data_IF_826723292495
#
_entry.id   IF_826723292495
#
_cell.length_a   1.000
_cell.length_b   1.000
_cell.length_c   1.000
_cell.angle_alpha   90.00
_cell.angle_beta   90.00
_cell.angle_gamma   90.00
#
_symmetry.space_group_name_H-M   'P 1'
#
loop_
_entity.id
_entity.type
_entity.pdbx_description
1 polymer ?
#
# COMPACT_ATOMS: atom_id res chain seq x y z
N UNK A 1 -46.97 6.68 -42.98
CA UNK A 1 -46.37 5.39 -42.86
C UNK A 1 -44.98 5.46 -43.88
N UNK A 2 -43.61 4.41 -43.55
CA UNK A 2 -43.35 3.77 -42.07
C UNK A 2 -42.46 4.32 -41.63
N UNK A 3 -42.35 4.46 -40.48
CA UNK A 3 -41.29 4.81 -39.11
C UNK A 3 -39.83 3.82 -39.33
N UNK A 4 -38.92 4.63 -39.32
CA UNK A 4 -37.19 3.80 -38.84
C UNK A 4 -36.83 4.10 -37.92
N UNK A 5 -36.65 3.36 -37.01
CA UNK A 5 -36.16 3.12 -35.67
C UNK A 5 -34.94 3.95 -35.27
N UNK A 6 -34.90 4.55 -34.54
CA UNK A 6 -33.62 4.73 -33.62
C UNK A 6 -32.67 3.58 -32.82
N UNK A 7 -31.30 3.19 -33.22
CA UNK A 7 -30.64 2.69 -32.28
C UNK A 7 -29.23 2.57 -32.29
N UNK A 8 -28.72 4.00 -31.29
CA UNK A 8 -27.05 3.74 -31.04
C UNK A 8 -26.64 3.16 -30.59
N UNK A 9 -25.84 2.45 -30.92
CA UNK A 9 -25.09 1.20 -30.38
C UNK A 9 -23.53 1.60 -29.27
N UNK A 10 -24.50 1.79 -28.21
CA UNK A 10 -23.64 2.60 -27.34
C UNK A 10 -22.62 1.36 -26.12
N UNK A 11 -22.21 -0.20 -27.35
CA UNK A 11 -21.55 -0.85 -26.52
C UNK A 11 -20.40 -1.52 -26.93
N UNK A 12 -19.63 -0.43 -27.38
CA UNK A 12 -17.58 -0.69 -27.38
C UNK A 12 -16.93 -0.20 -26.36
N UNK A 13 -17.70 0.43 -25.64
CA UNK A 13 -16.64 0.95 -24.60
C UNK A 13 -16.66 0.58 -23.15
N UNK A 14 -17.63 -0.48 -22.86
CA UNK A 14 -17.71 -1.41 -21.73
C UNK A 14 -16.27 -2.59 -21.42
N UNK A 15 -15.84 -2.99 -22.92
CA UNK A 15 -15.22 -4.52 -22.43
C UNK A 15 -13.84 -4.45 -22.54
N UNK A 16 -13.00 -3.18 -22.13
CA UNK A 16 -11.70 -2.26 -22.09
C UNK A 16 -11.51 -2.80 -20.04
N UNK A 17 -12.43 -3.20 -19.69
CA UNK A 17 -11.65 -3.45 -18.23
C UNK A 17 -11.38 -5.15 -18.38
N UNK A 18 -9.90 -5.12 -18.61
CA UNK A 18 -9.24 -6.74 -18.54
C UNK A 18 -10.11 -7.21 -17.49
N UNK A 19 -10.35 -8.58 -18.03
CA UNK A 19 -10.88 -10.23 -17.20
C UNK A 19 -9.90 -10.20 -16.25
N UNK A 20 -10.32 -9.60 -14.96
CA UNK A 20 -9.79 -10.28 -13.58
C UNK A 20 -10.43 -11.69 -13.59
N UNK A 21 -9.40 -12.40 -13.35
CA UNK A 21 -9.84 -14.17 -13.07
C UNK A 21 -10.87 -13.97 -12.02
N UNK A 22 -11.88 -14.74 -11.88
CA UNK A 22 -12.47 -15.39 -11.39
C UNK A 22 -12.04 -16.37 -10.10
N UNK A 23 -11.58 -15.79 -9.22
CA UNK A 23 -10.99 -16.37 -7.72
C UNK A 23 -9.51 -15.68 -8.14
N UNK A 24 -9.41 -14.07 -8.01
CA UNK A 24 -8.00 -13.52 -7.54
C UNK A 24 -7.30 -13.93 -6.31
N UNK A 25 -6.14 -13.78 -5.87
CA UNK A 25 -5.11 -14.13 -4.77
C UNK A 25 -5.74 -12.89 -3.92
N UNK A 26 -6.37 -11.76 -4.69
CA UNK A 26 -6.75 -10.45 -3.30
C UNK A 26 -8.49 -10.82 -3.08
N UNK A 27 -9.06 -11.76 -3.66
CA UNK A 27 -10.63 -11.73 -3.11
C UNK A 27 -10.07 -13.03 -1.94
N UNK A 28 -9.19 -14.06 -1.70
CA UNK A 28 -9.02 -15.03 -0.75
C UNK A 28 -8.57 -13.67 0.30
N UNK A 29 -7.31 -13.24 0.11
CA UNK A 29 -7.13 -12.27 1.17
C UNK A 29 -8.16 -11.22 1.78
N UNK A 30 -8.99 -10.53 0.62
CA UNK A 30 -9.68 -10.09 1.58
C UNK A 30 -10.85 -10.63 2.76
N UNK A 31 -10.79 -12.01 2.35
CA UNK A 31 -11.70 -12.70 3.49
C UNK A 31 -10.77 -13.41 4.22
N UNK A 32 -9.77 -13.37 3.73
CA UNK A 32 -8.41 -13.58 5.42
C UNK A 32 -8.49 -12.37 5.82
N UNK A 33 -8.74 -11.42 5.61
CA UNK A 33 -8.12 -9.94 6.31
C UNK A 33 -9.41 -9.97 7.54
N UNK A 34 -10.78 -10.41 7.22
CA UNK A 34 -12.07 -10.28 7.97
C UNK A 34 -11.67 -11.31 9.54
N UNK A 35 -11.17 -12.29 9.15
CA UNK A 35 -10.75 -13.31 9.94
C UNK A 35 -9.17 -12.20 11.08
N UNK A 36 -8.55 -12.11 10.11
CA UNK A 36 -6.89 -11.63 10.97
C UNK A 36 -7.33 -10.01 11.92
N UNK A 37 -8.06 -9.39 11.08
CA UNK A 37 -9.08 -8.05 12.23
C UNK A 37 -9.72 -8.85 13.75
N UNK A 38 -10.47 -10.17 13.05
CA UNK A 38 -11.30 -10.45 14.66
C UNK A 38 -10.55 -10.60 15.46
N UNK A 39 -8.81 -12.07 14.83
CA UNK A 39 -8.14 -12.53 15.74
C UNK A 39 -7.29 -11.05 16.55
N UNK A 40 -6.89 -10.20 15.96
CA UNK A 40 -6.38 -9.03 16.28
C UNK A 40 -6.81 -8.17 17.50
N UNK A 41 -7.92 -7.93 17.43
CA UNK A 41 -8.98 -7.35 18.06
C UNK A 41 -8.82 -8.39 19.63
N UNK A 42 -9.01 -9.69 19.46
CA UNK A 42 -9.13 -10.31 20.45
C UNK A 42 -8.13 -10.88 20.86
N UNK A 43 -6.68 -10.72 20.33
CA UNK A 43 -5.26 -10.40 21.07
C UNK A 43 -4.72 -9.65 21.30
N UNK A 44 -5.99 -8.30 21.52
CA UNK A 44 -5.62 -7.20 21.78
C UNK A 44 -3.93 -6.61 21.20
N UNK A 45 -3.90 -6.67 20.02
CA UNK A 45 -2.96 -6.07 18.65
C UNK A 45 -3.88 -4.98 18.09
N UNK A 46 -4.83 -4.39 18.37
CA UNK A 46 -5.71 -3.39 17.74
C UNK A 46 -6.34 -2.60 18.25
N UNK A 47 -6.92 -1.80 18.35
CA UNK A 47 -7.99 -1.52 19.64
C UNK A 47 -9.44 -1.55 19.11
N UNK A 48 -10.15 -2.26 19.56
CA UNK A 48 -11.94 -2.27 19.31
C UNK A 48 -12.53 -0.95 19.11
N UNK A 49 -12.66 -0.97 17.61
CA UNK A 49 -13.59 0.28 17.22
C UNK A 49 -14.66 0.45 17.90
N UNK A 50 -15.21 -0.17 18.54
CA UNK A 50 -16.47 0.08 19.62
C UNK A 50 -16.19 0.79 21.17
N UNK A 51 -14.81 0.54 21.20
CA UNK A 51 -14.15 0.90 22.49
C UNK A 51 -13.14 2.44 22.43
N UNK A 52 -13.70 3.18 23.00
CA UNK A 52 -12.26 4.30 23.18
C UNK A 52 -11.16 3.86 23.75
N UNK A 53 -10.26 4.39 23.08
CA UNK A 53 -8.56 3.91 23.96
C UNK A 53 -7.84 4.76 24.20
N UNK A 54 -7.54 5.35 25.63
CA UNK A 54 -6.26 6.24 25.90
C UNK A 54 -4.60 6.61 25.04
N UNK A 55 -4.42 7.14 24.53
CA UNK A 55 -3.13 7.23 23.66
C UNK A 55 -2.00 6.49 24.80
N UNK A 56 -2.45 6.79 26.30
CA UNK A 56 -1.43 5.90 27.15
C UNK A 56 -1.02 4.23 26.59
N UNK A 57 -2.09 3.77 26.35
CA UNK A 57 -2.33 2.25 25.96
C UNK A 57 -1.95 2.17 24.33
N UNK A 58 -1.21 2.77 23.62
CA UNK A 58 -0.76 2.57 22.10
C UNK A 58 -0.13 1.49 21.92
N UNK A 59 -0.46 0.11 21.87
CA UNK A 59 -0.30 -0.83 21.31
C UNK A 59 1.08 -1.21 20.19
N UNK A 60 2.50 -1.09 20.60
CA UNK A 60 3.36 -1.38 19.43
C UNK A 60 3.13 -3.03 19.04
N UNK A 61 3.01 -2.69 17.68
CA UNK A 61 2.51 -3.79 16.82
C UNK A 61 3.87 -4.12 16.14
N UNK A 62 4.46 -5.50 16.00
CA UNK A 62 5.38 -6.03 14.78
C UNK A 62 4.58 -5.86 13.54
N UNK A 63 5.51 -5.48 12.71
CA UNK A 63 4.46 -5.13 11.04
C UNK A 63 5.26 -6.32 10.03
N UNK A 64 5.04 -6.26 9.00
CA UNK A 64 5.35 -6.99 7.90
C UNK A 64 6.72 -6.86 8.01
N UNK A 65 7.58 -8.05 7.47
CA UNK A 65 8.65 -7.99 6.82
C UNK A 65 9.05 -7.39 5.25
N UNK A 66 7.64 -7.54 5.02
CA UNK A 66 8.05 -6.75 3.45
C UNK A 66 8.22 -5.48 3.41
N UNK A 67 8.62 -4.56 2.33
CA UNK A 67 8.85 -3.05 1.83
C UNK A 67 7.45 -2.97 1.46
N UNK A 68 6.60 -4.10 0.70
CA UNK A 68 5.05 -3.84 0.43
C UNK A 68 4.45 -5.03 1.07
N UNK A 69 3.64 -5.24 2.01
CA UNK A 69 2.69 -5.80 2.26
C UNK A 69 2.22 -6.87 1.34
N UNK A 70 1.58 -7.95 1.33
CA UNK A 70 1.21 -8.53 0.54
C UNK A 70 -0.49 -8.57 -0.03
N UNK A 71 -1.12 -7.76 0.91
CA UNK A 71 -2.54 -7.22 0.69
C UNK A 71 -2.47 -6.41 -0.35
N UNK A 72 -1.73 -5.48 -0.07
CA UNK A 72 -1.15 -4.16 -1.01
C UNK A 72 -1.10 -4.40 -2.13
N UNK A 73 0.19 -5.40 -2.31
CA UNK A 73 0.57 -5.63 -3.67
C UNK A 73 -0.71 -6.51 -4.54
N UNK A 74 -1.44 -7.49 -4.41
CA UNK A 74 -2.28 -7.85 -4.49
C UNK A 74 -3.82 -6.76 -5.19
N UNK A 75 -3.84 -6.19 -3.95
CA UNK A 75 -4.96 -5.16 -4.09
C UNK A 75 -4.36 -4.13 -5.63
N UNK A 76 -3.36 -4.25 -5.91
CA UNK A 76 -2.64 -3.21 -6.92
C UNK A 76 -2.50 -3.87 -7.84
N UNK A 77 -2.64 -5.09 -8.16
CA UNK A 77 -2.48 -5.94 -9.40
C UNK A 77 -3.82 -5.91 -9.44
N UNK A 78 -4.88 -6.18 -8.55
CA UNK A 78 -6.48 -6.29 -8.99
C UNK A 78 -6.83 -5.24 -9.95
N UNK A 79 -6.04 -3.80 -8.90
CA UNK A 79 -6.62 -2.63 -9.39
C UNK A 79 -6.04 -1.89 -11.11
N UNK A 80 -4.84 -2.86 -11.44
CA UNK A 80 -4.02 -2.51 -12.06
C UNK A 80 -3.45 -1.48 -12.13
N UNK A 81 -3.22 -0.57 -10.89
CA UNK A 81 -2.59 0.40 -10.44
C UNK A 81 -1.28 0.34 -9.82
N UNK A 82 -0.33 -0.10 -10.82
CA UNK A 82 1.03 -1.08 -10.47
C UNK A 82 2.37 0.36 -10.85
N UNK A 83 2.94 0.93 -10.16
CA UNK A 83 4.03 1.86 -11.21
C UNK A 83 4.70 1.02 -11.70
N UNK A 84 5.71 1.89 -12.73
CA UNK A 84 6.85 1.34 -13.67
C UNK A 84 8.15 0.80 -12.93
N UNK A 85 8.59 1.19 -11.49
CA UNK A 85 9.69 0.38 -10.70
C UNK A 85 9.19 -0.46 -10.42
N UNK A 86 8.39 -0.67 -9.99
CA UNK A 86 7.31 -1.87 -9.61
C UNK A 86 7.56 -3.11 -10.26
N UNK A 87 6.92 -3.33 -11.58
CA UNK A 87 6.53 -4.07 -12.17
C UNK A 87 7.99 -4.80 -12.61
N UNK A 88 7.17 -6.35 -12.73
CA UNK A 88 8.19 -7.45 -12.90
C UNK A 88 8.74 -7.35 -15.01
N UNK A 89 9.48 -6.45 -15.94
CA UNK A 89 9.88 -6.59 -17.08
C UNK A 89 8.93 -7.53 -17.92
N UNK A 90 8.64 -6.61 -18.89
CA UNK A 90 7.91 -7.44 -19.87
C UNK A 90 6.42 -8.10 -19.23
N UNK A 91 5.90 -7.89 -18.23
CA UNK A 91 4.88 -8.40 -17.52
C UNK A 91 3.81 -6.84 -17.12
N UNK A 92 2.86 -7.08 -16.48
CA UNK A 92 1.89 -6.11 -15.98
C UNK A 92 1.74 -6.63 -14.02
N UNK A 93 2.56 -7.48 -14.07
CA UNK A 93 2.43 -8.42 -12.70
C UNK A 93 3.49 -7.47 -10.96
N UNK A 94 2.80 -7.43 -10.13
CA UNK A 94 4.28 -6.82 -9.55
C UNK A 94 5.01 -7.82 -9.38
N UNK A 95 6.53 -6.95 -9.02
CA UNK A 95 7.76 -8.00 -8.54
C UNK A 95 7.48 -7.55 -7.17
N UNK A 96 7.16 -9.20 -6.71
CA UNK A 96 6.99 -8.54 -5.25
C UNK A 96 8.55 -8.33 -4.15
N UNK A 97 9.79 -8.52 -4.75
CA UNK A 97 10.55 -8.07 -3.92
C UNK A 97 10.98 -6.90 -4.02
N UNK A 98 10.75 -5.76 -5.08
CA UNK A 98 10.80 -4.23 -6.07
C UNK A 98 9.75 -3.59 -4.94
N UNK A 99 8.75 -4.28 -4.77
CA UNK A 99 7.23 -3.81 -4.22
C UNK A 99 7.47 -2.97 -2.94
N UNK A 100 7.00 -1.16 -2.92
CA UNK A 100 7.24 -0.96 -2.13
C UNK A 100 6.00 -0.20 -1.65
N UNK A 101 5.35 -0.06 -0.33
CA UNK A 101 4.02 0.26 -0.07
C UNK A 101 3.84 1.81 -0.46
N UNK A 102 2.27 1.99 -0.88
CA UNK A 102 2.00 3.28 -1.13
C UNK A 102 1.66 3.87 -0.27
N UNK A 103 1.49 5.36 -0.50
CA UNK A 103 0.65 6.54 0.69
C UNK A 103 -0.46 5.94 0.63
N UNK A 104 -1.16 6.09 1.79
CA UNK A 104 -2.77 5.56 1.63
C UNK A 104 -3.21 7.21 2.64
N UNK A 105 -4.01 7.59 1.72
CA UNK A 105 -4.47 8.62 2.60
C UNK A 105 -5.38 8.41 3.84
N UNK A 106 -4.94 9.07 4.89
CA UNK A 106 -6.40 8.79 6.19
C UNK A 106 -7.83 9.41 5.81
N UNK A 107 -8.71 8.43 5.28
CA UNK A 107 -10.25 8.55 5.07
C UNK A 107 -10.91 8.47 6.13
N UNK A 108 -12.16 9.47 6.25
CA UNK A 108 -12.90 9.49 7.84
C UNK A 108 -13.57 8.38 7.36
N UNK A 109 -13.57 7.21 8.76
CA UNK A 109 -14.14 5.68 9.31
C UNK A 109 -13.23 4.76 8.14
N UNK A 110 -11.91 5.21 8.13
CA UNK A 110 -11.16 3.92 7.07
C UNK A 110 -10.97 3.20 8.40
N UNK A 111 -10.87 1.53 8.47
CA UNK A 111 -10.81 1.01 9.78
C UNK A 111 -9.18 1.09 10.06
N UNK A 112 -8.99 1.20 11.07
CA UNK A 112 -7.48 1.30 11.43
C UNK A 112 -6.30 0.34 10.61
N UNK A 113 -5.23 0.74 10.30
CA UNK A 113 -4.52 -0.38 9.32
C UNK A 113 -4.42 -1.55 10.34
N UNK A 114 -4.00 -2.98 10.01
CA UNK A 114 -3.65 -4.21 10.64
C UNK A 114 -2.03 -4.06 11.01
N UNK A 115 -1.63 -5.00 11.88
CA UNK A 115 -0.29 -4.63 12.23
C UNK A 115 0.47 -5.30 11.26
N UNK A 116 -0.17 -6.32 10.11
CA UNK A 116 0.41 -6.67 8.49
C UNK A 116 0.16 -5.50 7.46
N UNK A 117 -0.20 -4.34 8.10
CA UNK A 117 -0.41 -3.46 6.71
C UNK A 117 1.12 -2.42 7.36
N UNK A 118 1.45 -2.65 8.63
CA UNK A 118 2.66 -1.59 9.07
C UNK A 118 4.05 -2.43 8.74
N UNK A 119 5.09 -1.55 8.29
CA UNK A 119 6.43 -2.03 8.33
C UNK A 119 6.91 -1.54 9.27
N UNK A 120 7.73 -2.32 10.16
CA UNK A 120 8.70 -1.97 11.57
C UNK A 120 9.57 -1.04 11.06
N UNK A 121 10.69 -0.84 11.84
CA UNK A 121 11.47 0.50 11.90
C UNK A 121 12.61 0.00 10.87
N UNK A 122 13.13 -1.55 11.09
CA UNK A 122 14.55 -1.81 10.44
C UNK A 122 14.01 -2.11 9.12
N UNK A 123 13.16 -2.44 8.97
CA UNK A 123 12.44 -2.83 6.90
C UNK A 123 11.76 -1.20 6.41
N UNK A 124 11.69 -0.06 7.54
CA UNK A 124 11.62 1.04 7.02
C UNK A 124 12.54 1.75 6.30
N UNK A 125 13.89 1.74 7.28
CA UNK A 125 15.01 2.37 6.97
C UNK A 125 15.91 1.30 6.18
N UNK A 126 15.79 -0.05 5.56
CA UNK A 126 15.93 -0.61 4.61
C UNK A 126 15.58 -0.61 3.40
N UNK A 127 14.06 0.26 3.39
CA UNK A 127 13.51 0.65 2.51
C UNK A 127 13.74 1.80 1.96
N UNK A 128 13.93 2.70 2.84
CA UNK A 128 14.25 3.89 2.55
C UNK A 128 15.92 3.80 1.65
N UNK A 129 16.74 2.78 1.84
CA UNK A 129 17.98 2.81 1.52
C UNK A 129 17.68 2.27 -0.43
N UNK A 130 17.09 1.34 0.04
CA UNK A 130 16.79 0.37 -1.49
C UNK A 130 15.85 2.23 -2.30
N UNK A 131 15.28 2.56 -1.77
CA UNK A 131 14.76 3.82 -2.71
C UNK A 131 16.00 5.14 -2.88
N UNK A 132 16.86 5.08 -2.40
CA UNK A 132 17.77 5.88 -2.54
C UNK A 132 18.77 5.19 -3.49
N UNK A 133 19.85 3.97 -3.26
CA UNK A 133 20.49 3.32 -3.96
C UNK A 133 19.75 2.85 -4.74
N UNK A 134 18.66 1.94 -5.51
CA UNK A 134 18.26 1.28 -6.28
C UNK A 134 17.18 2.15 -7.53
N UNK A 135 16.41 3.14 -6.78
CA UNK A 135 15.68 4.04 -7.76
C UNK A 135 16.28 5.27 -7.66
N UNK A 136 16.91 6.21 -7.06
CA UNK A 136 17.47 7.33 -7.26
C UNK A 136 18.65 7.13 -8.16
N UNK A 137 19.79 6.59 -7.48
CA UNK A 137 21.05 6.66 -7.75
C UNK A 137 20.89 6.01 -9.84
N UNK A 138 20.25 5.31 -10.46
CA UNK A 138 20.45 4.57 -10.74
C UNK A 138 19.00 4.99 -12.04
N UNK A 139 18.25 5.78 -11.79
CA UNK A 139 16.90 6.55 -12.64
C UNK A 139 17.00 7.84 -13.11
N UNK A 140 16.16 8.17 -13.56
CA UNK A 140 16.36 9.26 -14.02
C UNK A 140 15.34 10.01 -12.93
N UNK A 141 16.04 10.75 -12.54
CA UNK A 141 15.24 11.74 -11.13
C UNK A 141 14.16 12.16 -11.40
N UNK A 142 14.13 12.85 -13.14
CA UNK A 142 12.53 13.49 -13.44
C UNK A 142 10.88 12.82 -13.24
N UNK A 143 12.04 11.05 -13.88
CA UNK A 143 11.22 9.96 -14.34
C UNK A 143 10.46 9.89 -12.62
N UNK A 144 11.37 9.38 -11.24
CA UNK A 144 11.65 8.59 -10.00
C UNK A 144 11.01 9.41 -8.90
N UNK A 145 11.02 10.52 -9.34
CA UNK A 145 10.67 11.53 -7.96
C UNK A 145 9.07 10.97 -8.15
N UNK A 146 8.20 11.21 -8.80
CA UNK A 146 7.12 11.19 -8.08
C UNK A 146 7.04 9.92 -7.45
N UNK A 147 6.95 8.95 -7.89
CA UNK A 147 7.38 7.31 -7.31
C UNK A 147 7.99 7.70 -5.74
N UNK A 148 8.82 7.97 -5.36
CA UNK A 148 10.10 8.33 -4.28
C UNK A 148 9.27 9.06 -3.95
N UNK A 149 8.89 10.35 -3.74
CA UNK A 149 8.02 11.07 -3.00
C UNK A 149 6.94 10.01 -2.56
N UNK A 150 6.04 9.59 -3.35
CA UNK A 150 4.81 8.90 -2.64
C UNK A 150 5.52 8.24 -1.79
N UNK A 151 6.27 7.06 -2.02
CA UNK A 151 6.78 5.74 -1.12
C UNK A 151 7.18 6.54 -0.30
N UNK A 152 8.19 7.77 0.18
CA UNK A 152 8.96 8.29 1.51
C UNK A 152 7.53 8.48 2.27
N UNK A 153 6.86 9.26 1.59
CA UNK A 153 5.23 10.14 2.57
C UNK A 153 4.99 8.55 3.41
N UNK A 154 4.90 7.33 2.81
CA UNK A 154 4.28 5.73 3.16
C UNK A 154 5.14 5.26 4.27
N UNK A 155 6.92 5.62 3.89
CA UNK A 155 7.63 4.98 5.10
C UNK A 155 7.05 6.20 6.73
N UNK A 156 7.06 7.41 6.40
CA UNK A 156 6.61 8.26 7.64
C UNK A 156 5.72 7.90 8.04
N UNK A 157 4.35 8.02 7.16
CA UNK A 157 3.30 7.25 7.61
C UNK A 157 3.34 6.20 8.61
N UNK A 158 4.11 5.23 7.83
CA UNK A 158 4.28 3.82 9.15
C UNK A 158 4.87 3.91 10.57
N UNK A 159 6.08 5.32 10.66
CA UNK A 159 6.59 5.86 11.91
C UNK A 159 5.64 6.54 12.67
N UNK A 160 4.58 6.85 12.26
CA UNK A 160 3.89 7.82 13.17
C UNK A 160 2.69 6.95 13.49
N UNK A 161 2.27 5.59 12.56
CA UNK A 161 1.44 4.55 12.67
C UNK A 161 2.45 3.87 14.40
N UNK A 162 2.89 3.56 14.62
CA UNK A 162 3.90 3.06 15.26
C UNK A 162 4.04 4.39 16.66
N UNK A 163 3.88 5.52 16.68
CA UNK A 163 4.30 6.16 17.57
C UNK A 163 5.77 5.92 17.45
N UNK A 164 6.31 5.59 17.05
CA UNK A 164 8.07 5.56 16.95
C UNK A 164 8.65 6.69 17.01
N UNK A 165 9.64 7.27 18.00
CA UNK A 165 10.11 8.42 17.65
C UNK A 165 11.65 8.41 18.29
N UNK A 166 12.18 6.82 18.01
CA UNK A 166 13.26 6.74 18.00
C UNK A 166 14.47 7.32 17.07
N UNK A 167 15.94 7.17 17.63
CA UNK A 167 16.66 7.73 16.15
C UNK A 167 16.59 7.16 14.90
N UNK A 168 15.96 6.05 15.17
CA UNK A 168 15.35 5.21 13.30
C UNK A 168 14.24 6.22 12.55
N UNK A 169 13.24 6.53 13.31
CA UNK A 169 12.53 7.86 12.82
C UNK A 169 13.18 8.72 12.71
N UNK A 170 13.93 9.60 13.24
CA UNK A 170 14.43 10.70 13.06
C UNK A 170 15.48 10.72 12.04
N UNK A 171 16.24 9.44 11.71
CA UNK A 171 17.08 9.41 10.39
C UNK A 171 16.15 9.40 9.15
N UNK A 172 15.08 8.40 9.26
CA UNK A 172 13.76 8.06 8.09
C UNK A 172 13.41 9.48 8.22
N UNK A 173 13.29 10.59 8.66
CA UNK A 173 12.55 11.76 8.41
C UNK A 173 13.52 12.67 8.09
N UNK A 174 14.76 13.00 8.42
CA UNK A 174 15.60 13.65 7.85
C UNK A 174 16.53 13.26 6.29
N UNK A 175 16.06 11.54 6.07
CA UNK A 175 16.45 11.21 4.31
C UNK A 175 15.22 12.23 3.91
N UNK A 176 14.48 11.29 3.93
CA UNK A 176 13.43 12.04 3.83
C UNK A 176 12.93 13.07 2.85
N UNK A 177 13.03 14.46 4.03
CA UNK A 177 13.53 15.35 3.64
C UNK A 177 14.54 15.93 2.49
N UNK A 178 15.51 15.27 2.44
CA UNK A 178 16.55 15.57 1.35
C UNK A 178 16.30 14.92 -0.01
N UNK A 179 15.16 14.37 0.16
CA UNK A 179 15.03 13.51 -1.63
C UNK A 179 13.82 14.49 -1.99
N UNK A 180 12.98 16.05 -1.70
CA UNK A 180 12.18 16.37 -1.81
C UNK A 180 12.43 17.87 -2.02
#
# INVERSE_FOLDING_TARGET
MPSRQDQGTTDGRRTRFCAVPIGSRFEELRHKRVRERKDAIRRGLIPDPNKPVRLENAITFIGTKDMCPEFERHEREYQQSVEKFEKIPGTKSIDHGRAVKAYSRPAAGADQPLPSDVRPPPVLLSTLNYLITDIVAYGDLSDSHPFVRDRTRSIRQDFTLQNNRGIEAVQAHTHTRSLL
#
